data_IF_087408358868
#
_entry.id   IF_087408358868
#
_cell.length_a   1.000
_cell.length_b   1.000
_cell.length_c   1.000
_cell.angle_alpha   90.00
_cell.angle_beta   90.00
_cell.angle_gamma   90.00
#
_symmetry.space_group_name_H-M   'P 1'
#
loop_
_entity.id
_entity.type
_entity.pdbx_description
1 polymer ?
#
# COMPACT_ATOMS: atom_id res chain seq x y z
N UNK A 1 39.62 13.95 9.52
CA UNK A 1 39.38 15.14 9.03
C UNK A 1 39.79 15.34 7.99
N UNK A 2 38.65 16.43 7.30
CA UNK A 2 38.17 16.93 6.04
C UNK A 2 38.63 18.61 6.18
N UNK A 3 39.43 18.58 4.88
CA UNK A 3 39.70 20.35 4.84
C UNK A 3 38.20 20.96 4.64
N UNK A 4 38.54 22.37 4.96
CA UNK A 4 37.62 23.29 4.74
C UNK A 4 37.54 24.19 3.24
N UNK A 5 36.69 23.46 2.36
CA UNK A 5 36.86 24.34 1.24
C UNK A 5 35.40 25.12 0.63
N UNK A 6 35.78 25.82 -0.45
CA UNK A 6 34.55 26.16 -1.26
C UNK A 6 33.82 25.62 -1.96
N UNK A 7 32.87 25.28 -1.67
CA UNK A 7 31.64 24.11 -1.70
C UNK A 7 30.52 24.95 -2.54
N UNK A 8 30.07 23.89 -3.70
CA UNK A 8 28.53 24.09 -4.11
C UNK A 8 27.54 22.92 -3.50
N UNK A 9 26.42 23.27 -3.18
CA UNK A 9 25.44 22.68 -2.51
C UNK A 9 24.68 21.80 -3.72
N UNK A 10 24.99 22.60 -4.53
CA UNK A 10 23.95 21.93 -5.90
C UNK A 10 24.62 21.09 -6.00
N UNK A 11 26.03 20.57 -6.25
CA UNK A 11 26.45 19.55 -6.51
C UNK A 11 26.49 18.24 -5.80
N UNK A 12 26.33 18.91 -3.78
CA UNK A 12 26.46 17.67 -3.23
C UNK A 12 25.03 17.18 -3.29
N UNK A 13 23.91 18.14 -3.23
CA UNK A 13 22.06 17.55 -3.62
C UNK A 13 22.40 16.34 -4.55
N UNK A 14 22.81 16.94 -6.24
CA UNK A 14 23.12 15.55 -7.07
C UNK A 14 23.81 14.50 -6.90
N UNK A 15 24.90 14.66 -6.00
CA UNK A 15 26.05 13.71 -5.76
C UNK A 15 25.14 12.55 -5.01
N UNK A 16 24.29 13.17 -4.01
CA UNK A 16 23.54 12.33 -2.88
C UNK A 16 22.29 11.52 -3.60
N UNK A 17 22.04 12.21 -4.37
CA UNK A 17 20.76 11.55 -4.86
C UNK A 17 20.88 10.64 -5.72
N UNK A 18 21.92 10.48 -6.62
CA UNK A 18 22.72 9.42 -7.21
C UNK A 18 23.34 8.58 -6.28
N UNK A 19 23.52 8.72 -5.29
CA UNK A 19 24.01 7.54 -4.03
C UNK A 19 22.90 6.93 -3.57
N UNK A 20 21.98 7.55 -3.15
CA UNK A 20 20.71 7.09 -2.50
C UNK A 20 19.51 6.59 -3.29
N UNK A 21 19.92 6.86 -4.49
CA UNK A 21 18.62 6.58 -5.95
C UNK A 21 18.03 4.88 -5.85
N UNK A 22 18.98 3.71 -5.19
CA UNK A 22 17.88 2.84 -4.41
C UNK A 22 17.32 2.91 -3.30
N UNK A 23 16.96 3.62 -2.79
CA UNK A 23 16.13 3.87 -1.35
C UNK A 23 14.65 4.68 -1.87
N UNK A 24 14.81 5.37 -2.90
CA UNK A 24 13.43 6.07 -3.73
C UNK A 24 12.78 5.36 -4.92
N UNK A 25 14.02 4.91 -6.02
CA UNK A 25 13.15 4.82 -7.56
C UNK A 25 12.31 3.91 -7.52
N UNK A 26 11.91 2.79 -6.31
CA UNK A 26 10.83 2.18 -6.71
C UNK A 26 9.50 2.53 -5.73
N UNK A 27 9.49 3.66 -5.38
CA UNK A 27 8.43 3.98 -4.07
C UNK A 27 8.06 5.79 -4.46
N UNK A 28 9.17 6.64 -4.78
CA UNK A 28 8.76 7.88 -5.52
C UNK A 28 9.86 8.42 -6.46
N UNK A 29 9.00 9.58 -7.25
CA UNK A 29 10.14 9.93 -8.09
C UNK A 29 10.61 11.48 -7.31
N UNK A 30 12.26 11.86 -8.02
CA UNK A 30 12.48 12.70 -7.10
C UNK A 30 12.63 13.98 -8.39
N UNK A 31 11.85 15.52 -8.00
CA UNK A 31 11.78 16.15 -8.57
C UNK A 31 12.94 17.23 -8.14
N UNK A 32 13.70 18.00 -8.87
CA UNK A 32 15.22 18.91 -8.66
C UNK A 32 14.74 20.12 -8.74
N UNK A 33 13.87 20.65 -7.92
CA UNK A 33 14.02 22.45 -8.40
C UNK A 33 15.49 23.27 -7.29
N UNK A 34 16.34 23.74 -7.98
CA UNK A 34 17.07 23.98 -7.34
C UNK A 34 17.49 25.84 -8.00
N UNK A 35 17.32 26.45 -7.06
CA UNK A 35 17.72 28.02 -7.52
C UNK A 35 19.42 28.13 -7.28
N UNK A 36 19.99 29.22 -7.65
CA UNK A 36 21.24 30.04 -8.05
C UNK A 36 22.23 30.17 -6.31
N UNK A 37 22.36 29.15 -5.67
CA UNK A 37 23.00 29.25 -4.57
C UNK A 37 24.29 29.59 -4.52
N UNK A 38 25.03 30.57 -3.50
CA UNK A 38 26.37 30.86 -3.24
C UNK A 38 27.05 29.77 -2.86
N UNK A 39 28.69 29.52 -3.00
CA UNK A 39 29.34 28.23 -2.54
C UNK A 39 29.60 28.67 -1.15
N UNK A 40 29.64 27.88 -0.48
CA UNK A 40 29.56 28.09 1.14
C UNK A 40 31.10 27.54 1.65
N UNK A 41 31.57 27.98 2.22
CA UNK A 41 32.78 27.21 3.20
C UNK A 41 32.96 26.36 3.96
N UNK A 42 32.77 25.02 3.85
CA UNK A 42 32.43 24.07 5.12
C UNK A 42 33.22 22.44 4.55
N UNK A 43 33.16 21.62 5.37
CA UNK A 43 33.81 20.15 5.19
C UNK A 43 32.56 19.60 3.88
N UNK A 44 33.39 19.04 2.91
CA UNK A 44 31.52 18.82 1.76
C UNK A 44 31.40 17.14 2.46
N UNK A 45 32.17 16.57 3.34
CA UNK A 45 31.61 15.52 3.66
C UNK A 45 30.86 15.36 4.61
N UNK A 46 30.60 16.58 5.69
CA UNK A 46 29.78 16.70 6.51
C UNK A 46 28.43 17.18 6.41
N UNK A 47 28.42 17.70 4.95
CA UNK A 47 27.32 18.55 4.39
C UNK A 47 26.74 17.37 3.89
N UNK A 48 27.70 16.32 2.97
CA UNK A 48 26.64 15.08 1.92
C UNK A 48 26.51 14.04 2.67
N UNK A 49 26.85 14.39 4.40
CA UNK A 49 26.50 12.98 5.48
C UNK A 49 24.73 13.71 5.76
N UNK A 50 24.63 14.84 5.83
CA UNK A 50 23.32 15.39 6.35
C UNK A 50 22.32 15.38 5.20
N UNK A 51 22.53 15.92 4.42
CA UNK A 51 22.25 15.43 3.18
C UNK A 51 21.55 13.93 2.37
N UNK A 52 22.35 12.98 2.89
CA UNK A 52 22.06 11.38 2.70
C UNK A 52 21.13 11.34 4.20
N UNK A 53 21.29 11.64 5.11
CA UNK A 53 20.08 11.15 6.21
C UNK A 53 18.95 11.67 5.74
N UNK A 54 18.88 12.82 5.36
CA UNK A 54 17.48 13.81 5.16
C UNK A 54 17.01 12.78 3.99
N UNK A 55 17.30 12.36 2.89
CA UNK A 55 16.87 11.49 2.07
C UNK A 55 16.66 10.18 2.08
N UNK A 56 17.49 9.80 2.72
CA UNK A 56 17.37 8.05 3.24
C UNK A 56 16.53 8.23 4.08
N UNK A 57 16.11 9.16 5.23
CA UNK A 57 14.88 8.90 6.08
C UNK A 57 13.76 9.54 5.04
N UNK A 58 13.35 10.57 4.34
CA UNK A 58 12.17 10.52 3.42
C UNK A 58 12.13 9.62 2.79
N UNK A 59 13.02 8.61 2.22
CA UNK A 59 12.64 7.58 1.54
C UNK A 59 12.28 6.59 2.57
N UNK A 60 12.63 6.13 3.52
CA UNK A 60 12.50 5.05 4.56
C UNK A 60 11.04 5.42 4.81
N UNK A 61 10.87 6.93 5.34
CA UNK A 61 9.66 7.57 6.16
C UNK A 61 7.74 6.86 4.42
N UNK A 62 8.68 7.38 3.62
CA UNK A 62 7.89 6.71 2.16
C UNK A 62 7.86 5.05 2.12
N UNK A 63 8.58 4.81 2.46
CA UNK A 63 8.46 3.00 2.48
C UNK A 63 7.46 2.72 3.63
N UNK A 64 7.85 2.81 4.79
CA UNK A 64 7.21 3.03 5.85
C UNK A 64 5.85 2.83 6.07
N UNK A 65 5.14 3.99 5.41
CA UNK A 65 3.52 4.17 4.84
C UNK A 65 2.93 2.73 4.21
N UNK A 66 3.85 1.34 3.77
CA UNK A 66 3.54 0.16 2.62
C UNK A 66 4.03 -0.82 2.83
N UNK A 67 3.44 -1.62 3.99
CA UNK A 67 3.95 -3.32 3.40
C UNK A 67 2.33 -3.89 4.35
N UNK A 68 1.37 -3.31 3.02
CA UNK A 68 0.05 -4.14 2.89
C UNK A 68 0.49 -5.56 1.93
N UNK A 69 0.62 -6.83 2.64
CA UNK A 69 0.67 -7.91 1.57
C UNK A 69 -0.70 -8.04 0.79
N UNK A 70 -0.84 -7.88 -0.12
CA UNK A 70 -1.95 -7.95 -1.16
C UNK A 70 -2.14 -9.35 -1.52
N UNK A 71 -2.60 -10.52 -1.41
CA UNK A 71 -3.00 -11.50 -1.97
C UNK A 71 -4.68 -11.71 -2.38
N UNK A 72 -4.66 -11.87 -4.07
CA UNK A 72 -5.76 -12.05 -4.66
C UNK A 72 -6.55 -13.36 -5.01
N UNK A 73 -7.81 -13.41 -5.40
CA UNK A 73 -8.38 -14.72 -5.66
C UNK A 73 -9.66 -14.89 -6.52
N UNK A 74 -9.69 -15.68 -7.45
CA UNK A 74 -10.27 -15.57 -8.69
C UNK A 74 -12.04 -16.61 -7.87
N UNK A 75 -12.06 -17.32 -7.08
CA UNK A 75 -13.11 -17.28 -6.19
C UNK A 75 -13.18 -18.04 -4.88
N UNK A 76 -13.99 -18.01 -4.35
CA UNK A 76 -14.25 -18.28 -2.76
C UNK A 76 -13.37 -19.87 -2.09
N UNK A 77 -13.48 -20.61 -3.30
CA UNK A 77 -12.85 -21.51 -2.85
C UNK A 77 -11.02 -21.28 -2.81
N UNK A 78 -10.57 -20.71 -3.76
CA UNK A 78 -9.18 -20.33 -3.70
C UNK A 78 -8.98 -19.20 -2.03
N UNK A 79 -10.08 -17.94 -2.44
CA UNK A 79 -9.63 -16.91 -0.80
C UNK A 79 -10.05 -18.40 0.19
N UNK A 80 -10.07 -19.07 0.65
CA UNK A 80 -10.65 -19.64 1.70
C UNK A 80 -9.74 -21.01 1.73
N UNK A 81 -8.79 -21.39 0.67
CA UNK A 81 -7.40 -21.90 0.66
C UNK A 81 -6.16 -21.16 0.87
N UNK A 82 -6.39 -19.73 0.57
CA UNK A 82 -5.39 -18.47 1.25
C UNK A 82 -5.56 -18.66 2.19
N UNK A 83 -7.23 -18.02 3.01
CA UNK A 83 -7.44 -18.01 4.42
C UNK A 83 -6.85 -18.95 5.47
N UNK A 84 -6.60 -19.98 4.99
CA UNK A 84 -6.39 -21.18 5.65
C UNK A 84 -4.88 -21.68 5.94
N UNK A 85 -4.01 -20.74 4.94
CA UNK A 85 -2.52 -20.82 5.00
C UNK A 85 -1.78 -19.70 5.00
N UNK A 86 -2.20 -18.61 4.74
CA UNK A 86 -1.59 -16.98 4.69
C UNK A 86 -2.71 -16.80 6.13
N UNK A 87 -0.94 -15.52 6.83
CA UNK A 87 -1.99 -14.87 7.91
C UNK A 87 -3.05 -13.53 7.36
N UNK A 88 -4.11 -14.22 6.62
CA UNK A 88 -5.05 -12.47 6.26
C UNK A 88 -5.67 -12.18 7.42
N UNK A 89 -5.99 -10.64 7.29
CA UNK A 89 -6.47 -9.85 8.49
C UNK A 89 -7.75 -9.55 7.91
N UNK A 90 -8.07 -8.98 6.65
CA UNK A 90 -8.94 -8.36 5.97
C UNK A 90 -9.32 -9.21 4.38
N UNK A 91 -10.93 -9.04 4.75
CA UNK A 91 -11.45 -10.10 3.50
C UNK A 91 -12.12 -8.91 2.49
N UNK A 92 -11.92 -8.53 1.25
CA UNK A 92 -12.20 -7.79 0.27
C UNK A 92 -13.06 -8.62 -1.07
N UNK A 93 -14.30 -8.56 -0.89
CA UNK A 93 -15.13 -9.66 -2.37
C UNK A 93 -15.73 -8.04 -2.79
N UNK A 94 -16.44 -8.39 -4.33
CA UNK A 94 -17.25 -8.31 -4.90
C UNK A 94 -18.67 -8.74 -5.49
N UNK A 95 -19.26 -7.78 -4.95
CA UNK A 95 -21.03 -8.23 -5.31
C UNK A 95 -21.32 -9.07 -6.71
N UNK A 96 -20.42 -8.23 -7.66
CA UNK A 96 -20.58 -8.82 -8.74
C UNK A 96 -20.30 -9.75 -9.40
N UNK A 97 -19.71 -10.76 -8.58
CA UNK A 97 -19.23 -12.09 -9.28
C UNK A 97 -20.93 -13.14 -9.69
N UNK A 98 -20.86 -13.07 -11.27
CA UNK A 98 -21.61 -14.28 -11.53
C UNK A 98 -20.90 -16.06 -11.22
N UNK A 99 -21.74 -16.54 -10.45
CA UNK A 99 -21.72 -18.27 -10.01
C UNK A 99 -21.39 -19.05 -8.54
N UNK A 100 -20.91 -17.07 -7.77
CA UNK A 100 -20.73 -17.22 -6.19
C UNK A 100 -22.11 -16.59 -5.99
N UNK A 101 -21.96 -17.57 -4.42
CA UNK A 101 -23.03 -16.65 -3.22
C UNK A 101 -21.92 -16.14 -2.27
N UNK A 102 -21.41 -14.90 -2.48
CA UNK A 102 -20.62 -14.48 -1.76
C UNK A 102 -20.98 -13.97 -0.88
N UNK A 103 -22.28 -14.06 -0.16
CA UNK A 103 -22.59 -14.03 1.62
C UNK A 103 -22.08 -15.51 2.12
N UNK A 104 -21.93 -16.77 0.98
CA UNK A 104 -21.85 -17.87 1.55
C UNK A 104 -20.28 -18.09 1.95
N UNK A 105 -19.65 -17.12 1.23
CA UNK A 105 -17.95 -16.91 1.39
C UNK A 105 -17.82 -15.82 2.85
N UNK A 106 -18.83 -14.85 3.06
CA UNK A 106 -18.38 -14.21 4.15
C UNK A 106 -18.89 -14.93 5.27
N UNK A 107 -20.12 -15.71 5.45
CA UNK A 107 -20.30 -16.77 6.60
C UNK A 107 -19.40 -18.16 6.81
N UNK A 108 -18.80 -18.63 5.64
CA UNK A 108 -17.93 -19.22 6.34
C UNK A 108 -16.30 -19.05 6.19
N UNK A 109 -16.01 -17.55 5.79
CA UNK A 109 -14.55 -16.66 6.43
C UNK A 109 -15.25 -16.61 8.19
N UNK A 110 -16.30 -16.22 8.33
CA UNK A 110 -16.44 -15.77 10.16
C UNK A 110 -16.82 -16.84 10.87
N UNK A 111 -17.00 -18.16 10.51
CA UNK A 111 -17.24 -19.56 10.96
C UNK A 111 -15.73 -19.72 11.11
N UNK A 112 -14.64 -19.72 10.46
CA UNK A 112 -13.39 -20.41 10.34
C UNK A 112 -12.39 -19.33 11.12
N UNK A 113 -12.65 -18.25 10.92
CA UNK A 113 -11.47 -16.62 11.10
C UNK A 113 -12.50 -15.59 11.60
N UNK A 114 -13.17 -15.70 12.82
CA UNK A 114 -13.79 -14.24 12.59
C UNK A 114 -13.25 -12.90 13.64
N UNK A 115 -11.99 -13.11 13.49
CA UNK A 115 -11.44 -11.70 13.64
C UNK A 115 -10.27 -11.43 12.15
N UNK A 116 -11.03 -11.99 11.17
CA UNK A 116 -10.66 -11.75 9.96
C UNK A 116 -12.03 -10.59 9.53
N UNK A 117 -11.59 -9.02 9.56
CA UNK A 117 -12.38 -8.29 9.16
C UNK A 117 -12.89 -8.24 7.37
N UNK A 118 -14.55 -8.87 7.46
CA UNK A 118 -15.16 -8.92 6.29
C UNK A 118 -15.48 -7.18 5.67
N UNK A 119 -15.43 -7.12 4.44
CA UNK A 119 -15.53 -5.88 3.69
C UNK A 119 -15.85 -6.26 2.48
N UNK A 120 -17.31 -5.52 1.65
CA UNK A 120 -17.72 -5.68 0.72
C UNK A 120 -17.81 -4.61 0.07
N UNK A 121 -17.54 -5.09 -1.15
CA UNK A 121 -17.27 -3.91 -2.22
C UNK A 121 -18.98 -4.06 -3.34
N UNK A 122 -19.54 -2.38 -3.34
CA UNK A 122 -20.90 -3.21 -4.05
C UNK A 122 -20.96 -2.00 -4.99
N UNK A 123 -21.80 -2.26 -5.83
CA UNK A 123 -22.55 -1.17 -7.04
C UNK A 123 -23.15 -0.66 -6.83
N UNK A 124 -24.73 0.28 -6.90
CA UNK A 124 -25.73 0.52 -6.39
C UNK A 124 -26.59 -0.49 -6.43
N UNK A 125 -26.90 -1.63 -7.33
CA UNK A 125 -27.84 -2.27 -7.90
C UNK A 125 -28.26 -3.38 -6.86
N UNK A 126 -27.58 -3.46 -5.54
CA UNK A 126 -27.66 -4.84 -4.63
C UNK A 126 -27.95 -4.27 -3.47
N UNK A 127 -28.38 -3.53 -2.52
CA UNK A 127 -28.64 -2.80 -1.29
C UNK A 127 -29.39 -3.72 -0.97
N UNK A 128 -30.54 -4.28 -1.03
CA UNK A 128 -31.05 -5.09 0.04
C UNK A 128 -30.54 -6.00 0.75
N UNK A 129 -29.78 -7.00 -0.30
CA UNK A 129 -28.72 -8.21 0.51
C UNK A 129 -27.85 -7.71 1.21
N UNK A 130 -27.25 -6.44 1.04
CA UNK A 130 -26.22 -6.20 1.90
C UNK A 130 -26.76 -6.11 3.39
N UNK A 131 -27.92 -5.58 3.24
CA UNK A 131 -28.56 -4.97 4.39
C UNK A 131 -28.87 -5.84 5.26
N UNK A 132 -29.27 -7.72 4.65
CA UNK A 132 -29.18 -8.25 5.93
C UNK A 132 -28.24 -9.18 6.09
N UNK A 133 -26.92 -9.23 5.32
CA UNK A 133 -25.55 -9.51 6.13
C UNK A 133 -24.87 -8.57 6.89
N UNK A 134 -25.45 -7.04 6.60
CA UNK A 134 -24.98 -6.44 8.08
C UNK A 134 -25.21 -6.38 9.03
N UNK A 135 -26.69 -6.66 9.32
CA UNK A 135 -27.77 -7.44 10.03
C UNK A 135 -27.24 -8.65 10.98
N UNK A 136 -26.87 -9.57 10.26
CA UNK A 136 -26.79 -10.40 10.73
C UNK A 136 -25.24 -10.67 11.29
N UNK A 137 -24.36 -9.64 11.04
CA UNK A 137 -23.34 -9.11 11.71
C UNK A 137 -21.86 -10.19 11.03
N UNK A 138 -22.60 -10.33 9.85
CA UNK A 138 -21.03 -11.42 8.84
C UNK A 138 -20.04 -9.92 8.12
N UNK A 139 -20.72 -8.96 7.75
CA UNK A 139 -19.94 -8.37 7.18
C UNK A 139 -20.19 -6.51 7.83
N UNK A 140 -18.89 -6.61 8.21
CA UNK A 140 -18.30 -5.52 9.12
C UNK A 140 -17.97 -4.04 8.62
N UNK A 141 -17.58 -3.67 6.97
CA UNK A 141 -17.90 -2.75 6.29
C UNK A 141 -18.11 -2.69 4.79
N UNK A 142 -19.18 -1.85 4.82
CA UNK A 142 -19.22 -1.74 3.20
C UNK A 142 -18.30 -0.54 2.31
N UNK A 143 -17.89 -0.86 0.95
CA UNK A 143 -17.76 0.62 -0.05
C UNK A 143 -18.14 0.51 -1.04
N UNK A 144 -18.39 1.72 -1.78
CA UNK A 144 -19.44 2.17 -2.81
C UNK A 144 -18.61 2.20 -4.08
N UNK A 145 -18.63 1.67 -4.94
CA UNK A 145 -18.06 1.83 -6.18
C UNK A 145 -18.81 3.20 -6.98
N UNK A 146 -17.92 3.89 -7.83
CA UNK A 146 -16.74 3.57 -8.44
C UNK A 146 -15.31 4.34 -7.94
N UNK A 147 -14.40 3.89 -8.29
CA UNK A 147 -13.31 4.32 -7.93
C UNK A 147 -12.29 4.81 -9.24
N UNK A 148 -11.66 5.85 -9.10
CA UNK A 148 -10.65 6.09 -10.11
C UNK A 148 -9.59 5.40 -10.63
N UNK A 149 -8.95 4.91 -9.43
CA UNK A 149 -7.50 4.18 -9.85
C UNK A 149 -7.87 3.56 -8.37
N UNK A 150 -6.34 2.47 -7.92
CA UNK A 150 -5.96 1.26 -8.77
C UNK A 150 -6.61 0.87 -10.50
N UNK A 151 -5.64 1.18 -11.74
CA UNK A 151 -6.37 0.89 -13.11
C UNK A 151 -7.06 -0.68 -12.92
N UNK A 152 -7.93 -0.63 -12.79
CA UNK A 152 -9.18 -1.98 -12.61
C UNK A 152 -9.05 -2.49 -11.37
N UNK A 153 -9.63 -3.26 -11.10
CA UNK A 153 -9.28 -4.47 -9.67
C UNK A 153 -8.95 -5.83 -10.32
N UNK A 154 -8.36 -5.61 -11.43
CA UNK A 154 -7.82 -5.99 -12.69
C UNK A 154 -8.60 -7.26 -13.15
N UNK A 155 -9.30 -7.07 -14.00
CA UNK A 155 -9.87 -7.99 -15.26
C UNK A 155 -10.48 -9.58 -14.76
N UNK A 156 -9.94 -10.08 -13.78
CA UNK A 156 -10.54 -11.55 -13.69
C UNK A 156 -10.18 -11.82 -11.97
N UNK A 157 -9.88 -11.10 -11.28
CA UNK A 157 -10.34 -11.50 -10.03
C UNK A 157 -11.21 -10.58 -8.90
N UNK A 158 -12.80 -11.69 -8.55
CA UNK A 158 -13.31 -11.07 -7.50
C UNK A 158 -13.16 -10.59 -5.81
N UNK A 159 -11.76 -11.52 -5.87
CA UNK A 159 -11.58 -11.15 -3.58
C UNK A 159 -10.26 -10.88 -3.93
N UNK A 160 -9.87 -9.89 -2.64
CA UNK A 160 -8.91 -8.97 -2.51
C UNK A 160 -8.69 -9.76 -1.11
N UNK A 161 -7.02 -10.33 -0.36
CA UNK A 161 -7.42 -10.47 0.68
C UNK A 161 -5.91 -9.76 1.30
N UNK A 162 -5.90 -9.06 2.43
CA UNK A 162 -4.98 -8.51 2.96
C UNK A 162 -4.18 -8.61 4.55
N UNK A 163 -3.25 -9.18 4.44
CA UNK A 163 -2.33 -9.23 5.27
C UNK A 163 -1.44 -8.31 5.75
N UNK A 164 -1.95 -7.42 7.38
CA UNK A 164 -1.58 -6.15 8.25
C UNK A 164 -0.47 -6.77 8.96
N UNK A 165 0.78 -6.57 8.74
CA UNK A 165 2.07 -7.54 9.14
C UNK A 165 2.39 -6.14 10.55
N UNK A 166 2.50 -6.02 11.68
CA UNK A 166 3.02 -5.27 12.58
C UNK A 166 4.15 -5.77 13.00
N UNK A 167 5.70 -5.08 12.11
CA UNK A 167 6.85 -5.08 12.65
C UNK A 167 7.45 -6.39 13.03
#
# INVERSE_FOLDING_TARGET
MGDYTKYDINEGVKSVLVITRNEYKYHAEVEIDLGDIPHIYCHPGQINEVLMNIIVDAAQAIKSQNREEKLFASSAKEALQIIDKEPVHVLVTDLRMPEMDDLALIKEVKKRKPDIVRVVLSGYSQVPTLLAAINEGDVLRYLTKPWNSEEEFRGSYGILLLTISSF
#
